data_IF_296546547835
#
_entry.id   IF_296546547835
#
_cell.length_a   1.000
_cell.length_b   1.000
_cell.length_c   1.000
_cell.angle_alpha   90.00
_cell.angle_beta   90.00
_cell.angle_gamma   90.00
#
_symmetry.space_group_name_H-M   'P 1'
#
loop_
_entity.id
_entity.type
_entity.pdbx_description
1 polymer ?
#
# COMPACT_ATOMS: atom_id res chain seq x y z
N UNK A 1 -27.67 -20.24 12.16
CA UNK A 1 -27.03 -20.40 13.49
C UNK A 1 -27.44 -18.71 13.60
N UNK A 2 -27.98 -18.47 14.43
CA UNK A 2 -28.26 -17.35 14.74
C UNK A 2 -27.55 -16.36 15.64
N UNK A 3 -26.96 -15.58 15.05
CA UNK A 3 -25.80 -14.29 15.81
C UNK A 3 -26.58 -13.50 16.53
N UNK A 4 -26.15 -13.46 18.29
CA UNK A 4 -26.16 -12.38 19.20
C UNK A 4 -24.89 -11.93 19.80
N UNK A 5 -25.23 -10.91 19.38
CA UNK A 5 -23.67 -10.16 19.65
C UNK A 5 -23.59 -9.39 21.39
N UNK A 6 -22.58 -10.46 22.18
CA UNK A 6 -21.71 -10.32 23.29
C UNK A 6 -20.72 -8.93 23.30
N UNK A 7 -20.69 -7.66 23.31
CA UNK A 7 -20.18 -6.72 23.29
C UNK A 7 -18.80 -6.98 24.73
N UNK A 8 -17.46 -6.20 24.35
CA UNK A 8 -16.49 -6.18 25.46
C UNK A 8 -15.62 -7.52 25.33
N UNK A 9 -14.77 -8.11 24.79
CA UNK A 9 -13.13 -8.06 25.26
C UNK A 9 -12.12 -8.31 23.70
N UNK A 10 -11.27 -7.15 24.32
CA UNK A 10 -10.50 -6.87 23.18
C UNK A 10 -8.65 -7.27 23.45
N UNK A 11 -8.14 -8.08 22.61
CA UNK A 11 -6.74 -8.50 23.42
C UNK A 11 -6.15 -8.16 21.71
N UNK A 12 -4.59 -7.33 21.86
CA UNK A 12 -3.04 -7.74 21.21
C UNK A 12 -3.61 -8.10 19.77
N UNK A 13 -4.06 -7.41 18.63
CA UNK A 13 -3.79 -7.70 17.68
C UNK A 13 -3.67 -6.46 16.57
N UNK A 14 -3.27 -6.07 15.49
CA UNK A 14 -2.77 -4.98 14.66
C UNK A 14 -4.40 -4.50 14.86
N UNK A 15 -5.19 -5.17 15.13
CA UNK A 15 -6.81 -4.29 15.00
C UNK A 15 -6.73 -2.85 16.51
N UNK A 16 -5.47 -3.62 17.26
CA UNK A 16 -5.41 -2.12 18.68
C UNK A 16 -4.45 -1.09 18.31
N UNK A 17 -3.94 -0.73 16.98
CA UNK A 17 -2.82 -0.49 16.63
C UNK A 17 -4.08 0.85 15.78
N UNK A 18 -4.60 0.15 15.13
CA UNK A 18 -5.71 1.25 14.49
C UNK A 18 -6.85 1.93 15.74
N UNK A 19 -7.34 1.02 16.51
CA UNK A 19 -8.24 1.18 17.60
C UNK A 19 -7.64 2.53 18.15
N UNK A 20 -6.58 2.40 18.55
CA UNK A 20 -5.50 3.33 19.27
C UNK A 20 -5.47 4.40 18.76
N UNK A 21 -5.17 4.82 17.25
CA UNK A 21 -5.50 5.69 16.29
C UNK A 21 -6.37 6.49 17.14
N UNK A 22 -7.84 5.18 16.52
CA UNK A 22 -9.14 5.92 16.56
C UNK A 22 -9.69 5.48 17.46
N UNK A 23 -10.88 5.83 18.19
CA UNK A 23 -11.37 5.84 19.12
C UNK A 23 -12.70 4.99 18.68
N UNK A 24 -12.94 4.96 17.32
CA UNK A 24 -14.05 4.92 15.81
C UNK A 24 -13.46 3.89 15.25
N UNK A 25 -14.76 3.10 15.27
CA UNK A 25 -14.71 2.12 14.43
C UNK A 25 -14.57 1.88 13.09
N UNK A 26 -13.54 2.08 12.41
CA UNK A 26 -13.01 1.67 10.93
C UNK A 26 -13.20 0.58 10.43
N UNK A 27 -12.94 0.58 8.95
CA UNK A 27 -13.28 -0.60 7.81
C UNK A 27 -12.16 -1.64 8.79
N UNK A 28 -10.84 -1.30 8.94
CA UNK A 28 -9.73 -1.98 9.24
C UNK A 28 -9.72 -2.33 11.10
N UNK A 29 -10.24 -1.96 11.61
CA UNK A 29 -11.16 -2.61 13.05
C UNK A 29 -12.02 -3.01 13.42
N UNK A 30 -12.81 -3.15 12.74
CA UNK A 30 -14.40 -3.21 12.77
C UNK A 30 -14.43 -4.77 13.19
N UNK A 31 -14.50 -5.49 14.30
CA UNK A 31 -14.84 -6.83 14.44
C UNK A 31 -15.93 -7.11 14.34
N UNK A 32 -17.36 -6.23 14.77
CA UNK A 32 -18.69 -7.01 14.26
C UNK A 32 -18.60 -6.94 12.88
N UNK A 33 -19.55 -7.97 12.30
CA UNK A 33 -19.73 -8.73 11.13
C UNK A 33 -20.23 -7.87 10.18
N UNK A 34 -21.82 -7.47 10.86
CA UNK A 34 -22.53 -6.68 9.76
C UNK A 34 -22.10 -4.96 9.66
N UNK A 35 -21.46 -4.33 11.12
CA UNK A 35 -20.72 -3.15 10.75
C UNK A 35 -19.76 -3.28 9.66
N UNK A 36 -18.97 -4.09 9.70
CA UNK A 36 -17.25 -4.61 8.48
C UNK A 36 -18.25 -4.86 7.02
N UNK A 37 -19.35 -5.42 6.96
CA UNK A 37 -20.08 -5.55 6.16
C UNK A 37 -20.50 -4.55 5.12
N UNK A 38 -21.52 -3.53 6.42
CA UNK A 38 -22.02 -1.88 6.08
C UNK A 38 -20.61 -1.29 5.47
N UNK A 39 -20.14 -1.06 6.09
CA UNK A 39 -18.67 -0.13 5.85
C UNK A 39 -17.69 -0.20 4.22
N UNK A 40 -17.93 -1.93 4.32
CA UNK A 40 -17.38 -2.36 3.10
C UNK A 40 -18.05 -2.06 1.92
N UNK A 41 -19.16 -2.37 1.78
CA UNK A 41 -20.20 -2.30 0.90
C UNK A 41 -20.28 -0.48 0.67
N UNK A 42 -20.36 0.75 1.43
CA UNK A 42 -20.24 1.75 1.37
C UNK A 42 -18.74 2.22 0.54
N UNK A 43 -17.54 1.66 1.25
CA UNK A 43 -15.84 1.78 0.89
C UNK A 43 -16.09 1.61 -0.72
N UNK A 44 -16.65 0.23 -0.63
CA UNK A 44 -16.24 0.14 -2.65
C UNK A 44 -17.07 0.67 -3.32
N UNK A 45 -17.70 1.83 -3.21
CA UNK A 45 -18.17 2.37 -4.48
C UNK A 45 -17.02 3.78 -4.92
N UNK A 46 -16.40 3.90 -3.72
CA UNK A 46 -15.08 4.45 -4.13
C UNK A 46 -14.05 4.04 -5.10
N UNK A 47 -13.94 2.91 -4.89
CA UNK A 47 -13.16 1.45 -5.80
C UNK A 47 -13.65 0.80 -6.60
N UNK A 48 -14.69 1.37 -7.40
CA UNK A 48 -15.89 0.79 -8.26
C UNK A 48 -15.14 1.38 -9.46
N UNK A 49 -14.77 0.17 -10.29
CA UNK A 49 -14.36 0.30 -11.86
C UNK A 49 -14.73 1.83 -12.34
N UNK A 50 -15.98 2.42 -12.48
CA UNK A 50 -16.07 3.76 -12.31
C UNK A 50 -15.36 4.52 -11.73
N UNK A 51 -14.61 4.50 -10.24
CA UNK A 51 -14.22 5.81 -9.71
C UNK A 51 -12.90 5.26 -9.68
N UNK A 52 -11.94 4.02 -10.25
CA UNK A 52 -10.80 3.65 -11.07
C UNK A 52 -10.77 4.67 -11.73
N UNK A 53 -11.43 4.27 -13.01
CA UNK A 53 -11.20 5.70 -14.05
C UNK A 53 -10.93 6.68 -13.67
N UNK A 54 -11.85 7.32 -13.05
CA UNK A 54 -11.93 8.69 -12.65
C UNK A 54 -10.67 8.84 -11.83
N UNK A 55 -10.03 8.13 -11.01
CA UNK A 55 -8.78 7.77 -10.55
C UNK A 55 -7.76 8.65 -11.16
N UNK A 56 -7.48 7.64 -12.33
CA UNK A 56 -6.66 6.95 -13.34
C UNK A 56 -5.91 8.70 -14.25
N UNK A 57 -6.04 9.78 -14.49
CA UNK A 57 -5.82 11.02 -14.74
C UNK A 57 -5.04 11.56 -13.66
N UNK A 58 -5.13 11.21 -12.28
CA UNK A 58 -4.73 12.20 -11.60
C UNK A 58 -3.17 11.24 -11.13
N UNK A 59 -3.51 9.53 -10.96
CA UNK A 59 -2.01 8.92 -11.03
C UNK A 59 -0.96 9.28 -12.39
N UNK A 60 -1.38 9.89 -13.67
CA UNK A 60 -0.76 10.08 -14.80
C UNK A 60 -0.07 11.36 -14.84
N UNK A 61 -0.95 11.93 -13.85
CA UNK A 61 -0.51 13.75 -14.04
C UNK A 61 0.58 13.48 -13.48
N UNK A 62 0.59 12.77 -11.85
CA UNK A 62 1.85 12.70 -10.78
C UNK A 62 2.82 12.15 -11.04
N UNK A 63 2.63 10.64 -12.10
CA UNK A 63 3.52 10.01 -12.24
C UNK A 63 4.38 10.66 -13.60
N UNK A 64 3.82 11.20 -14.12
CA UNK A 64 4.50 12.08 -15.85
C UNK A 64 5.24 13.26 -15.15
N UNK A 65 4.78 14.33 -13.86
CA UNK A 65 6.03 15.08 -13.44
C UNK A 65 7.00 14.32 -12.80
N UNK A 66 6.67 13.63 -12.06
CA UNK A 66 7.58 12.20 -11.02
C UNK A 66 8.99 12.01 -12.13
N UNK A 67 8.64 11.53 -12.97
CA UNK A 67 9.29 10.98 -14.37
C UNK A 67 10.24 11.94 -15.22
N UNK A 68 9.74 13.54 -15.46
CA UNK A 68 9.92 14.71 -15.72
C UNK A 68 11.19 15.29 -14.94
N UNK A 69 10.69 15.21 -13.17
CA UNK A 69 11.79 15.81 -12.51
C UNK A 69 13.04 13.96 -11.89
N UNK A 70 12.82 13.50 -12.32
CA UNK A 70 13.79 12.34 -12.59
C UNK A 70 14.72 12.49 -13.61
N UNK A 71 13.90 12.84 -14.79
CA UNK A 71 14.93 13.00 -16.18
C UNK A 71 16.21 14.28 -16.15
N UNK A 72 15.36 15.31 -14.93
CA UNK A 72 15.85 16.31 -15.11
C UNK A 72 17.25 16.36 -13.79
N UNK A 73 17.44 15.04 -13.12
CA UNK A 73 18.37 14.61 -12.82
C UNK A 73 19.55 14.18 -13.08
N UNK A 74 19.68 13.92 -14.68
CA UNK A 74 20.45 13.66 -15.56
C UNK A 74 20.64 14.58 -16.35
N UNK A 75 22.13 15.32 -15.62
CA UNK A 75 23.29 16.04 -16.03
C UNK A 75 23.49 16.43 -17.50
N UNK A 76 23.93 17.41 -18.39
CA UNK A 76 24.03 17.76 -19.48
C UNK A 76 25.66 16.90 -19.61
N UNK A 77 25.34 15.89 -20.66
CA UNK A 77 26.79 15.15 -20.84
C UNK A 77 27.23 13.86 -19.98
N UNK A 78 26.07 13.42 -19.25
CA UNK A 78 26.07 12.49 -17.88
C UNK A 78 25.05 11.09 -18.98
N UNK A 79 25.36 10.17 -18.86
CA UNK A 79 24.87 9.33 -19.24
C UNK A 79 23.98 8.78 -17.96
N UNK A 80 24.07 8.91 -17.04
CA UNK A 80 23.19 8.27 -15.54
C UNK A 80 22.82 9.59 -14.83
N UNK A 81 21.76 9.52 -14.00
CA UNK A 81 21.65 10.73 -13.13
C UNK A 81 22.23 10.97 -11.53
N UNK A 82 22.03 11.62 -10.66
CA UNK A 82 22.52 11.57 -9.72
C UNK A 82 21.90 10.37 -9.29
N UNK A 83 22.04 9.91 -8.01
CA UNK A 83 21.49 8.77 -7.52
C UNK A 83 20.71 9.08 -6.56
N UNK A 84 19.37 8.49 -6.72
CA UNK A 84 18.35 8.88 -5.86
C UNK A 84 18.12 8.03 -4.67
N UNK A 85 17.09 8.28 -3.87
CA UNK A 85 16.81 6.96 -2.96
C UNK A 85 15.14 7.00 -2.92
N UNK A 86 15.15 5.89 -3.45
CA UNK A 86 13.91 5.53 -4.09
C UNK A 86 12.58 4.75 -2.85
N UNK A 87 13.00 4.91 -1.89
CA UNK A 87 12.37 4.55 -0.67
C UNK A 87 11.62 6.26 -0.57
N UNK A 88 12.12 7.24 -0.52
CA UNK A 88 12.04 8.78 -0.67
C UNK A 88 11.06 9.30 -1.81
N UNK A 89 11.69 8.95 -2.61
CA UNK A 89 11.11 9.46 -4.05
C UNK A 89 9.90 8.54 -3.96
N UNK A 90 9.33 7.59 -4.04
CA UNK A 90 7.99 6.48 -4.26
C UNK A 90 7.71 6.99 -2.77
N UNK A 91 8.12 7.29 -1.65
CA UNK A 91 6.69 8.10 -0.72
C UNK A 91 6.19 9.31 -1.31
N UNK A 92 6.81 10.26 -2.05
CA UNK A 92 6.89 11.56 -2.37
C UNK A 92 5.56 11.41 -3.63
N UNK A 93 5.86 10.72 -4.60
CA UNK A 93 5.07 9.96 -5.60
C UNK A 93 3.70 9.41 -4.92
N UNK A 94 3.62 8.76 -4.12
CA UNK A 94 2.41 7.96 -3.88
C UNK A 94 1.89 8.75 -2.54
N UNK A 95 1.98 9.43 -2.11
CA UNK A 95 1.21 10.82 -1.24
C UNK A 95 0.94 11.29 -1.92
N UNK A 96 1.35 12.07 -3.22
CA UNK A 96 0.86 12.99 -4.28
C UNK A 96 -0.70 12.63 -4.55
N UNK A 97 -0.17 11.32 -5.13
CA UNK A 97 -1.51 10.51 -5.88
C UNK A 97 -2.52 10.58 -4.83
N UNK A 98 -2.37 9.81 -3.92
CA UNK A 98 -3.51 10.25 -2.41
C UNK A 98 -4.28 11.13 -1.62
N UNK A 99 -3.14 12.59 -1.98
CA UNK A 99 -3.55 13.93 -2.09
C UNK A 99 -4.90 13.86 -2.68
N UNK A 100 -4.55 13.88 -4.16
CA UNK A 100 -5.27 14.01 -4.95
C UNK A 100 -6.76 13.01 -5.16
N UNK A 101 -6.47 11.81 -4.52
CA UNK A 101 -7.36 10.87 -4.17
C UNK A 101 -8.15 10.76 -3.43
N UNK A 102 -7.77 11.44 -2.00
CA UNK A 102 -8.60 11.69 -0.53
C UNK A 102 -8.45 13.06 0.06
N UNK A 103 -7.79 13.74 -0.53
CA UNK A 103 -8.46 14.98 0.16
C UNK A 103 -8.22 16.43 -1.21
N UNK A 104 -8.79 15.37 -2.67
CA UNK A 104 -9.05 16.85 -3.69
C UNK A 104 -7.66 17.38 -4.04
N UNK A 105 -6.00 17.08 -3.89
CA UNK A 105 -5.10 18.19 -4.42
C UNK A 105 -3.74 17.13 -4.29
N UNK A 106 -3.35 17.48 -5.08
CA UNK A 106 -1.49 16.84 -5.08
C UNK A 106 -1.21 18.01 -3.94
N UNK A 107 -0.53 17.22 -2.79
CA UNK A 107 0.69 18.16 -2.03
C UNK A 107 1.59 18.46 -2.43
N UNK A 108 2.51 18.39 -4.02
CA UNK A 108 3.74 18.16 -4.68
C UNK A 108 4.85 17.76 -3.33
N UNK A 109 4.89 16.66 -2.90
CA UNK A 109 5.52 16.68 -1.93
C UNK A 109 7.27 15.83 -2.84
N UNK A 110 6.79 15.16 -4.03
CA UNK A 110 7.73 15.33 -5.37
C UNK A 110 8.67 16.46 -5.38
N UNK A 111 8.02 18.02 -6.08
CA UNK A 111 8.65 18.87 -6.04
C UNK A 111 9.73 18.95 -5.36
N UNK A 112 11.20 19.82 -5.95
CA UNK A 112 12.27 20.06 -5.06
C UNK A 112 12.63 20.74 -3.74
N UNK A 113 11.27 21.75 -4.16
CA UNK A 113 11.55 23.14 -3.19
C UNK A 113 10.02 22.87 -2.28
N UNK A 114 9.28 21.29 -1.96
CA UNK A 114 8.47 21.04 -0.98
C UNK A 114 9.07 21.12 0.69
N UNK A 115 8.44 22.15 1.47
CA UNK A 115 8.48 21.80 2.55
C UNK A 115 7.83 21.17 3.31
N UNK A 116 6.95 20.10 2.89
CA UNK A 116 5.86 18.41 3.37
C UNK A 116 6.80 17.24 3.37
N UNK A 117 7.93 17.60 3.28
CA UNK A 117 8.81 16.24 2.91
C UNK A 117 8.81 15.14 3.94
N UNK A 118 8.47 15.89 5.17
CA UNK A 118 8.62 15.08 6.55
C UNK A 118 7.59 14.35 6.91
N UNK A 119 6.16 14.81 5.81
CA UNK A 119 4.89 13.84 6.31
C UNK A 119 5.24 12.67 6.58
N UNK A 120 5.70 11.96 5.15
CA UNK A 120 5.82 10.64 5.54
C UNK A 120 5.96 9.93 6.41
N UNK A 121 7.64 10.89 7.27
CA UNK A 121 8.83 10.10 8.36
C UNK A 121 7.79 10.46 9.58
N UNK A 122 6.96 11.41 9.50
CA UNK A 122 5.85 11.85 10.68
C UNK A 122 5.08 10.30 11.10
N UNK A 123 4.61 10.49 9.55
CA UNK A 123 3.61 9.41 9.72
C UNK A 123 4.26 8.21 10.44
N UNK A 124 5.33 7.68 9.62
CA UNK A 124 5.71 6.51 10.02
C UNK A 124 6.57 6.26 11.70
N UNK A 125 6.56 7.78 12.15
CA UNK A 125 7.31 7.78 13.72
C UNK A 125 5.55 7.89 14.14
N UNK A 126 4.56 8.19 13.72
CA UNK A 126 3.24 8.25 14.37
C UNK A 126 2.98 6.17 14.76
N UNK A 127 3.13 5.24 13.42
CA UNK A 127 2.72 3.89 13.57
C UNK A 127 4.00 3.10 14.34
N UNK A 128 4.98 3.48 14.31
CA UNK A 128 6.25 3.05 15.13
C UNK A 128 5.73 3.49 16.86
N UNK A 129 5.38 4.53 17.36
CA UNK A 129 4.28 4.53 18.38
C UNK A 129 3.50 3.47 19.00
N UNK A 130 2.45 3.81 18.03
CA UNK A 130 1.66 3.30 18.42
C UNK A 130 1.82 1.69 18.31
N UNK A 131 2.46 0.99 17.36
CA UNK A 131 2.34 -0.45 17.49
C UNK A 131 3.18 -0.90 18.78
N UNK A 132 3.89 -0.77 19.71
CA UNK A 132 3.87 -1.27 21.16
C UNK A 132 3.08 -0.92 21.47
N UNK A 133 2.41 -0.16 21.90
CA UNK A 133 1.53 0.09 22.79
C UNK A 133 0.46 -0.73 22.51
N UNK A 134 0.18 -0.99 21.27
CA UNK A 134 -1.31 -2.07 20.97
C UNK A 134 -0.84 -3.42 21.34
N UNK A 135 0.61 -3.85 21.13
CA UNK A 135 0.43 -5.13 21.38
C UNK A 135 1.00 -5.37 22.90
N UNK A 136 1.15 -4.16 23.39
CA UNK A 136 1.46 -4.60 25.45
C UNK A 136 -0.12 -5.02 26.04
N UNK A 137 0.32 -5.87 27.08
CA UNK A 137 -0.73 -6.48 28.07
C UNK A 137 -1.31 -4.92 28.38
N UNK A 138 -1.21 -4.02 28.28
CA UNK A 138 -1.51 -3.32 28.85
C UNK A 138 -2.21 -1.85 27.98
N UNK A 139 -2.52 -2.58 27.05
CA UNK A 139 -3.56 -2.01 25.39
C UNK A 139 -5.19 -1.31 26.12
N UNK A 140 -5.42 -2.47 26.87
CA UNK A 140 -6.86 -2.57 27.20
C UNK A 140 -7.29 -1.51 28.36
N UNK A 141 -6.20 -1.40 29.36
CA UNK A 141 -6.03 -0.53 30.50
C UNK A 141 -5.91 1.04 29.84
N UNK A 142 -4.92 0.86 28.77
CA UNK A 142 -4.61 2.32 28.11
C UNK A 142 -6.12 2.61 27.36
N UNK A 143 -6.70 1.86 26.34
CA UNK A 143 -8.02 2.28 25.92
C UNK A 143 -9.40 2.23 27.08
N UNK A 144 -9.11 1.72 28.13
CA UNK A 144 -10.32 1.91 29.02
C UNK A 144 -9.96 3.59 29.99
N UNK A 145 -8.46 4.20 29.94
CA UNK A 145 -8.37 4.97 30.17
C UNK A 145 -7.95 6.51 29.71
N UNK A 146 -8.06 5.82 28.52
CA UNK A 146 -8.16 7.10 27.52
C UNK A 146 -9.22 8.03 27.44
N UNK A 147 -10.29 7.62 27.47
CA UNK A 147 -11.43 8.79 27.63
C UNK A 147 -11.47 9.38 29.02
N UNK A 148 -10.90 8.79 29.99
CA UNK A 148 -10.99 8.94 31.53
C UNK A 148 -10.10 10.11 31.97
N UNK A 149 -9.61 10.72 31.16
CA UNK A 149 -8.58 11.67 31.36
C UNK A 149 -6.80 11.20 30.58
N UNK A 150 -6.94 9.98 30.30
CA UNK A 150 -5.20 9.82 29.72
C UNK A 150 -5.05 10.51 28.62
N UNK A 151 -6.20 10.75 27.88
CA UNK A 151 -5.91 11.57 26.47
C UNK A 151 -5.76 13.10 27.02
N UNK A 152 -5.71 14.12 28.00
CA UNK A 152 -5.51 15.39 28.46
C UNK A 152 -4.48 14.86 29.00
N UNK A 153 -3.68 14.32 29.58
CA UNK A 153 -2.13 13.70 29.72
C UNK A 153 -1.24 13.77 28.64
N UNK A 154 -1.92 13.01 28.02
CA UNK A 154 -0.78 12.68 26.45
C UNK A 154 -0.57 13.79 25.35
N UNK A 155 -1.46 14.88 25.63
CA UNK A 155 -1.34 15.94 24.80
C UNK A 155 -0.39 16.50 24.96
N UNK A 156 0.69 16.49 26.49
CA UNK A 156 1.79 16.75 26.66
C UNK A 156 3.11 16.07 26.53
N UNK A 157 2.73 14.99 26.41
CA UNK A 157 3.48 14.05 25.46
C UNK A 157 3.49 13.28 24.84
N UNK A 158 3.03 14.18 24.08
CA UNK A 158 3.20 13.40 22.22
C UNK A 158 4.18 14.31 21.50
N UNK A 159 4.74 13.40 20.45
CA UNK A 159 5.98 14.03 20.45
C UNK A 159 5.59 14.72 19.08
N UNK A 160 6.37 15.83 18.34
CA UNK A 160 6.41 17.21 17.18
C UNK A 160 5.73 15.99 16.00
N UNK A 161 6.34 15.44 15.46
CA UNK A 161 5.74 13.91 14.34
C UNK A 161 4.13 13.24 14.21
N UNK A 162 3.99 13.45 15.72
CA UNK A 162 2.57 13.29 15.70
C UNK A 162 1.36 14.23 15.86
N UNK A 163 1.86 15.28 16.31
CA UNK A 163 1.42 16.42 16.22
C UNK A 163 1.30 16.82 14.61
N UNK A 164 2.42 16.87 14.15
CA UNK A 164 2.27 17.12 12.85
C UNK A 164 1.21 16.37 12.06
N UNK A 165 1.62 15.17 11.85
CA UNK A 165 0.73 14.10 10.63
C UNK A 165 -1.25 14.63 11.32
N UNK A 166 -1.09 14.26 12.48
CA UNK A 166 -2.35 14.74 13.34
C UNK A 166 -2.99 16.05 12.50
N UNK A 167 -2.19 17.00 12.60
CA UNK A 167 -2.28 18.32 12.26
C UNK A 167 -2.87 18.56 10.40
N UNK A 168 -2.17 17.51 9.47
CA UNK A 168 -2.23 17.35 8.61
C UNK A 168 -2.98 17.01 7.96
N UNK A 169 -3.78 15.48 8.75
CA UNK A 169 -5.18 14.77 8.09
C UNK A 169 -6.22 15.90 8.48
N UNK A 170 -6.38 16.17 9.53
CA UNK A 170 -7.52 17.24 10.52
C UNK A 170 -7.86 18.44 9.05
N UNK A 171 -6.56 19.11 9.10
CA UNK A 171 -6.34 20.54 8.37
C UNK A 171 -7.03 19.75 6.74
N UNK A 172 -6.37 19.25 5.93
CA UNK A 172 -6.74 18.86 4.63
C UNK A 172 -8.40 18.04 4.10
N UNK A 173 -8.58 17.54 5.56
CA UNK A 173 -9.71 16.92 5.98
C UNK A 173 -11.09 18.05 5.65
N UNK A 174 -10.63 18.93 6.83
CA UNK A 174 -11.57 20.15 6.85
C UNK A 174 -11.41 21.05 5.68
N UNK A 175 -10.13 21.15 4.86
CA UNK A 175 -10.43 22.57 3.73
C UNK A 175 -11.37 21.06 2.53
N UNK A 176 -11.29 19.95 2.15
CA UNK A 176 -12.34 19.14 1.64
C UNK A 176 -13.68 18.86 1.59
N UNK A 177 -13.88 19.24 3.02
CA UNK A 177 -15.03 19.01 3.53
C UNK A 177 -15.84 20.37 3.02
N UNK A 178 -15.20 21.44 3.09
CA UNK A 178 -16.02 23.02 2.47
C UNK A 178 -15.88 22.98 1.38
N UNK A 179 -15.12 22.14 0.79
CA UNK A 179 -15.38 22.67 -0.66
C UNK A 179 -16.63 21.78 -1.40
N UNK A 180 -16.57 20.09 -0.79
CA UNK A 180 -17.85 19.39 -1.05
C UNK A 180 -19.01 20.16 -0.60
N UNK A 181 -19.40 20.76 0.70
CA UNK A 181 -20.42 21.42 1.24
C UNK A 181 -20.72 22.91 0.27
N UNK A 182 -19.91 23.57 -0.23
CA UNK A 182 -19.85 24.71 -1.43
C UNK A 182 -20.00 24.21 -2.73
N UNK A 183 -19.84 23.06 -2.79
CA UNK A 183 -20.69 22.37 -4.19
C UNK A 183 -21.66 22.02 -4.16
N UNK A 184 -22.43 21.63 -3.00
CA UNK A 184 -24.10 20.95 -2.90
C UNK A 184 -24.32 22.22 -2.84
N UNK A 185 -23.97 23.53 -1.62
CA UNK A 185 -24.89 24.52 -2.06
C UNK A 185 -24.82 25.50 -3.23
N UNK A 186 -23.35 25.63 -4.32
CA UNK A 186 -23.49 26.50 -5.18
C UNK A 186 -24.52 25.27 -6.49
N UNK A 187 -25.15 25.83 -7.04
CA UNK A 187 -25.74 25.03 -8.67
C UNK A 187 -24.70 25.01 -9.68
N UNK A 188 -23.02 24.28 -9.08
CA UNK A 188 -22.30 24.56 -10.25
C UNK A 188 -22.57 22.37 -10.49
N UNK A 189 -23.27 22.51 -11.85
CA UNK A 189 -23.35 21.12 -12.11
C UNK A 189 -22.36 20.26 -11.78
N UNK A 190 -22.69 18.88 -11.30
CA UNK A 190 -22.49 17.50 -11.62
C UNK A 190 -21.25 17.11 -12.38
N UNK A 191 -21.39 18.20 -13.27
CA UNK A 191 -20.30 17.92 -14.51
C UNK A 191 -18.66 18.11 -14.54
N UNK A 192 -18.85 19.47 -13.56
CA UNK A 192 -17.36 20.04 -13.17
C UNK A 192 -16.81 19.37 -11.74
N UNK A 193 -17.45 19.00 -10.87
CA UNK A 193 -17.54 18.16 -9.76
C UNK A 193 -15.66 17.06 -10.20
N UNK A 194 -14.99 17.55 -8.62
CA UNK A 194 -13.35 16.66 -8.89
C UNK A 194 -14.46 15.38 -8.00
N UNK A 195 -14.22 14.16 -8.67
CA UNK A 195 -14.78 12.90 -8.25
C UNK A 195 -13.61 11.96 -7.53
N UNK A 196 -13.21 12.01 -6.58
CA UNK A 196 -12.37 11.49 -5.34
C UNK A 196 -12.48 10.66 -4.39
N UNK A 197 -12.25 9.93 -3.90
CA UNK A 197 -12.32 9.13 -2.52
C UNK A 197 -13.24 9.70 -2.06
N UNK A 198 -12.46 10.85 -1.41
CA UNK A 198 -13.70 11.54 -0.57
C UNK A 198 -15.08 12.45 -1.38
N UNK A 199 -15.20 12.54 -2.11
CA UNK A 199 -16.61 12.82 -3.03
C UNK A 199 -17.32 11.56 -2.85
N UNK A 200 -16.47 10.58 -3.60
CA UNK A 200 -17.70 9.12 -3.47
C UNK A 200 -17.85 8.69 -1.98
N UNK A 201 -17.04 9.01 -0.95
CA UNK A 201 -17.72 8.95 0.43
C UNK A 201 -18.48 9.39 1.32
N UNK A 202 -18.62 10.90 1.27
CA UNK A 202 -19.18 11.97 1.65
C UNK A 202 -20.58 12.12 1.57
N UNK A 203 -21.42 11.92 0.49
CA UNK A 203 -22.68 11.14 0.41
C UNK A 203 -23.02 9.81 0.35
N UNK A 204 -22.22 8.91 0.07
CA UNK A 204 -22.66 7.44 -0.17
C UNK A 204 -23.68 6.70 0.75
N UNK A 205 -24.37 6.03 0.38
CA UNK A 205 -25.44 5.18 0.69
C UNK A 205 -25.20 4.12 1.26
N UNK A 206 -25.73 3.25 2.01
CA UNK A 206 -25.47 2.06 1.94
C UNK A 206 -26.51 1.27 0.99
N UNK A 207 -25.87 0.81 0.23
CA UNK A 207 -26.83 0.14 -0.91
C UNK A 207 -27.42 -0.76 -0.37
N UNK A 208 -27.66 -1.08 0.71
CA UNK A 208 -29.03 -2.13 1.40
C UNK A 208 -30.00 -1.75 2.40
N UNK A 209 -29.59 -0.45 2.75
CA UNK A 209 -30.74 0.22 4.05
C UNK A 209 -31.02 1.66 3.32
N UNK A 210 -29.95 1.81 2.43
CA UNK A 210 -30.54 3.70 1.92
C UNK A 210 -30.16 4.70 3.14
N UNK A 211 -29.29 4.37 3.54
CA UNK A 211 -29.19 5.65 4.97
C UNK A 211 -27.62 5.85 4.35
N UNK A 212 -27.39 6.81 5.18
CA UNK A 212 -25.76 7.74 5.02
C UNK A 212 -24.94 6.69 5.44
N UNK A 213 -23.68 6.76 4.43
CA UNK A 213 -22.79 5.28 4.75
C UNK A 213 -21.68 5.71 5.96
N UNK A 214 -21.67 6.90 6.35
CA UNK A 214 -20.69 7.58 7.32
C UNK A 214 -21.34 8.80 8.11
N UNK A 215 -20.69 9.31 8.86
CA UNK A 215 -20.97 10.52 9.40
C UNK A 215 -19.44 10.68 9.47
N UNK A 216 -19.66 12.35 9.63
CA UNK A 216 -18.60 12.98 9.04
C UNK A 216 -17.47 12.41 9.74
N UNK A 217 -17.55 12.21 11.35
CA UNK A 217 -16.06 11.58 12.11
C UNK A 217 -15.65 10.46 11.54
N UNK A 218 -16.97 9.67 11.20
CA UNK A 218 -16.45 8.56 11.00
C UNK A 218 -15.84 8.22 9.69
N UNK A 219 -16.11 9.18 8.38
CA UNK A 219 -15.40 9.74 7.71
C UNK A 219 -13.81 10.13 7.11
N UNK A 220 -13.86 10.70 8.45
CA UNK A 220 -12.49 11.08 8.63
C UNK A 220 -11.32 10.08 8.74
N UNK A 221 -11.66 8.96 9.85
CA UNK A 221 -11.10 8.23 10.34
C UNK A 221 -11.24 7.16 8.81
N UNK A 222 -11.69 6.94 8.16
CA UNK A 222 -11.78 6.24 7.33
C UNK A 222 -10.46 6.55 5.88
N UNK A 223 -10.87 8.08 5.45
CA UNK A 223 -10.03 9.01 4.67
C UNK A 223 -8.56 8.89 5.22
N UNK A 224 -8.23 9.11 6.88
CA UNK A 224 -6.77 8.47 7.14
C UNK A 224 -6.19 7.62 7.26
N UNK A 225 -7.44 6.49 7.09
CA UNK A 225 -6.49 5.15 6.95
C UNK A 225 -6.56 4.79 5.71
N UNK A 226 -7.13 5.03 4.91
CA UNK A 226 -6.97 4.87 3.55
C UNK A 226 -5.85 5.47 2.82
N UNK A 227 -5.68 6.94 3.27
CA UNK A 227 -3.96 7.55 3.38
C UNK A 227 -2.94 6.65 3.74
N UNK A 228 -3.17 6.39 4.89
CA UNK A 228 -1.93 5.24 5.64
C UNK A 228 -1.77 3.52 5.17
N UNK A 229 -2.63 3.08 4.66
CA UNK A 229 -2.92 2.09 3.89
C UNK A 229 -2.18 2.01 2.44
N UNK A 230 -3.04 3.24 1.72
CA UNK A 230 -2.41 3.39 0.40
C UNK A 230 -1.23 3.72 -0.20
N UNK A 231 -0.51 4.67 1.09
CA UNK A 231 0.41 5.42 0.92
C UNK A 231 2.20 4.20 0.91
N UNK A 232 2.35 3.98 2.28
CA UNK A 232 3.14 3.08 2.50
C UNK A 232 3.08 1.92 1.55
N UNK A 233 2.22 1.34 1.64
CA UNK A 233 2.26 0.11 1.19
C UNK A 233 2.58 0.24 -0.81
N UNK A 234 2.13 0.69 -1.71
CA UNK A 234 2.48 0.72 -2.42
C UNK A 234 3.75 1.40 -3.18
N UNK A 235 4.15 2.66 -2.15
CA UNK A 235 5.68 2.94 -1.94
C UNK A 235 6.84 1.56 -1.58
N UNK A 236 6.69 1.16 -0.80
CA UNK A 236 7.19 -0.06 -1.08
C UNK A 236 7.65 -0.80 -1.52
N UNK A 237 6.46 -1.42 -2.23
CA UNK A 237 6.46 -2.30 -3.10
C UNK A 237 7.42 -1.57 -4.70
N UNK A 238 7.18 -0.28 -4.92
CA UNK A 238 7.71 0.25 -6.00
C UNK A 238 8.57 0.78 -5.86
N UNK A 239 9.40 0.87 -4.44
CA UNK A 239 10.83 1.21 -4.53
C UNK A 239 11.53 -0.29 -4.24
N UNK A 240 10.74 -1.48 -3.82
CA UNK A 240 11.02 -2.67 -4.14
C UNK A 240 11.47 -2.53 -5.74
N UNK A 241 10.18 -2.59 -6.80
CA UNK A 241 10.76 -2.90 -8.13
C UNK A 241 11.73 -2.48 -8.46
N UNK A 242 11.95 -0.98 -8.29
CA UNK A 242 13.72 -0.42 -8.68
C UNK A 242 14.48 -0.93 -8.04
N UNK A 243 14.56 -1.69 -6.93
CA UNK A 243 15.73 -2.59 -6.31
C UNK A 243 15.51 -3.77 -7.00
N UNK A 244 14.88 -4.65 -7.67
CA UNK A 244 14.98 -5.96 -8.55
C UNK A 244 15.50 -5.49 -9.89
N UNK A 245 14.79 -4.52 -10.65
CA UNK A 245 15.08 -4.19 -11.64
C UNK A 245 16.55 -4.01 -12.21
N UNK A 246 17.68 -2.93 -10.79
CA UNK A 246 18.51 -2.68 -11.18
C UNK A 246 19.34 -3.56 -10.83
N UNK A 247 19.53 -4.50 -10.30
CA UNK A 247 20.25 -5.90 -9.86
C UNK A 247 19.78 -6.85 -10.67
N UNK A 248 18.67 -6.64 -11.71
CA UNK A 248 18.56 -7.87 -12.29
C UNK A 248 18.33 -7.33 -14.10
N UNK A 249 19.49 -7.26 -14.75
CA UNK A 249 19.37 -6.70 -16.39
C UNK A 249 18.76 -7.38 -17.36
N UNK A 250 18.86 -9.11 -17.12
CA UNK A 250 17.96 -9.45 -17.71
C UNK A 250 16.78 -9.27 -17.82
N UNK A 251 15.76 -9.42 -16.79
CA UNK A 251 14.45 -9.40 -16.44
C UNK A 251 14.11 -7.72 -16.39
N UNK A 252 14.78 -6.58 -16.10
CA UNK A 252 14.94 -5.22 -16.98
C UNK A 252 14.61 -5.07 -18.74
N UNK A 253 15.59 -5.92 -19.11
CA UNK A 253 15.14 -5.98 -20.47
C UNK A 253 14.25 -6.58 -20.97
N UNK A 254 13.98 -7.73 -20.41
CA UNK A 254 12.58 -8.28 -21.06
C UNK A 254 11.20 -7.74 -20.98
N UNK A 255 11.33 -7.08 -19.82
CA UNK A 255 10.03 -6.18 -19.25
C UNK A 255 10.11 -5.38 -19.96
N UNK A 256 11.61 -4.11 -20.80
CA UNK A 256 11.48 -3.29 -21.62
C UNK A 256 11.03 -3.93 -22.96
N UNK A 257 11.17 -4.88 -23.46
CA UNK A 257 10.81 -5.60 -24.45
C UNK A 257 9.50 -5.69 -25.06
N UNK A 258 8.89 -6.05 -23.66
CA UNK A 258 7.53 -5.89 -23.58
C UNK A 258 6.43 -5.16 -23.76
N UNK A 259 6.81 -3.78 -22.92
CA UNK A 259 6.37 -2.91 -22.90
C UNK A 259 6.70 -2.10 -23.56
N UNK A 260 7.81 -2.04 -24.57
CA UNK A 260 8.32 -0.72 -25.93
C UNK A 260 7.64 -1.60 -26.93
N UNK A 261 7.49 -3.01 -27.05
CA UNK A 261 6.96 -3.96 -27.79
C UNK A 261 5.52 -3.59 -28.02
N UNK A 262 4.72 -3.25 -27.09
CA UNK A 262 2.81 -2.65 -26.80
C UNK A 262 2.88 -1.53 -26.76
N UNK A 263 3.51 -0.83 -26.77
CA UNK A 263 3.45 0.71 -26.77
C UNK A 263 4.01 1.44 -27.71
N UNK A 264 3.68 2.58 -28.32
CA UNK A 264 4.70 3.33 -29.57
C UNK A 264 4.83 4.55 -28.27
N UNK A 265 4.67 4.91 -27.02
CA UNK A 265 4.86 6.10 -26.33
C UNK A 265 4.39 6.09 -25.09
N UNK A 266 5.06 6.78 -24.43
CA UNK A 266 4.89 6.73 -22.41
C UNK A 266 3.20 6.99 -22.57
N UNK A 267 2.78 7.54 -23.21
CA UNK A 267 1.69 8.36 -23.07
C UNK A 267 0.13 7.85 -23.26
N UNK A 268 0.77 6.60 -24.32
CA UNK A 268 -0.85 5.68 -24.69
C UNK A 268 -0.84 4.46 -23.73
N UNK A 269 0.33 4.47 -22.11
CA UNK A 269 0.66 3.53 -21.35
C UNK A 269 -0.61 3.56 -20.30
N UNK A 270 -2.05 3.13 -20.58
CA UNK A 270 -2.96 3.65 -19.65
C UNK A 270 -3.55 2.33 -19.23
N UNK A 271 -4.42 2.49 -17.89
CA UNK A 271 -5.12 1.19 -18.08
C UNK A 271 -6.09 0.58 -19.15
N UNK A 272 -6.05 -0.62 -19.27
CA UNK A 272 -7.08 -1.05 -20.53
C UNK A 272 -6.76 -2.34 -20.55
N UNK A 273 -7.37 -3.21 -21.83
CA UNK A 273 -6.97 -4.76 -22.30
C UNK A 273 -5.18 -4.65 -22.93
N UNK A 274 -4.45 -3.83 -23.40
CA UNK A 274 -3.10 -3.91 -23.54
C UNK A 274 -2.34 -3.85 -22.57
N UNK A 275 -2.58 -3.10 -21.51
CA UNK A 275 -1.68 -3.15 -20.06
C UNK A 275 -1.99 -4.35 -19.56
N UNK A 276 -3.34 -5.14 -19.19
CA UNK A 276 -3.84 -6.28 -18.69
C UNK A 276 -3.01 -7.23 -19.17
N UNK A 277 -3.00 -7.15 -20.98
CA UNK A 277 -2.73 -8.65 -21.48
C UNK A 277 -0.78 -8.41 -21.09
N UNK A 278 0.30 -7.44 -20.61
CA UNK A 278 1.44 -7.54 -20.73
C UNK A 278 1.63 -8.85 -19.69
N UNK A 279 1.74 -9.75 -19.33
CA UNK A 279 2.17 -11.43 -18.67
C UNK A 279 3.33 -10.87 -17.99
N UNK A 280 4.27 -10.67 -18.40
CA UNK A 280 5.55 -10.30 -18.13
C UNK A 280 5.85 -9.22 -17.16
N UNK A 281 4.98 -8.00 -17.39
CA UNK A 281 4.97 -7.04 -16.60
C UNK A 281 4.17 -7.58 -14.75
N UNK A 282 2.64 -8.39 -15.13
CA UNK A 282 1.90 -8.77 -14.20
C UNK A 282 2.99 -9.69 -13.46
N UNK A 283 3.84 -10.53 -13.76
CA UNK A 283 4.55 -11.64 -13.38
C UNK A 283 5.49 -11.07 -12.39
N UNK A 284 6.38 -9.76 -13.10
CA UNK A 284 7.45 -8.97 -11.92
C UNK A 284 6.79 -8.49 -10.98
N UNK A 285 5.44 -7.87 -11.30
CA UNK A 285 4.87 -7.36 -10.09
C UNK A 285 4.70 -8.33 -8.93
N UNK A 286 3.79 -9.34 -9.26
CA UNK A 286 3.67 -10.37 -8.61
C UNK A 286 5.32 -10.77 -7.15
N UNK A 287 6.29 -11.08 -8.63
CA UNK A 287 7.67 -11.28 -7.66
C UNK A 287 7.96 -10.43 -6.94
N UNK A 288 7.53 -9.45 -7.07
CA UNK A 288 7.97 -8.05 -5.98
C UNK A 288 7.21 -7.85 -5.05
N UNK A 289 5.51 -8.42 -5.06
CA UNK A 289 4.73 -8.54 -4.06
C UNK A 289 5.04 -9.49 -3.16
N UNK A 290 5.90 -10.77 -3.66
CA UNK A 290 5.99 -11.99 -3.01
C UNK A 290 7.66 -11.64 -2.18
N UNK A 291 8.47 -11.39 -2.65
CA UNK A 291 9.40 -10.99 -2.13
C UNK A 291 9.63 -10.09 -1.06
N UNK A 292 9.03 -8.88 -2.00
CA UNK A 292 8.62 -8.09 -0.42
C UNK A 292 7.40 -7.58 -0.46
N UNK A 293 6.42 -8.66 0.69
CA UNK A 293 5.40 -8.41 0.87
C UNK A 293 4.94 -6.67 2.01
N UNK A 294 4.48 -5.72 1.71
CA UNK A 294 4.26 -4.71 2.21
C UNK A 294 3.70 -4.82 3.87
N UNK A 295 3.06 -5.82 4.13
CA UNK A 295 2.04 -6.09 5.14
C UNK A 295 2.93 -7.82 5.66
N UNK A 296 4.08 -7.86 6.18
CA UNK A 296 4.72 -9.18 6.02
C UNK A 296 3.84 -10.06 7.18
N UNK A 297 3.47 -9.53 8.48
CA UNK A 297 3.43 -10.28 9.28
C UNK A 297 1.76 -10.01 9.87
N UNK A 298 1.47 -10.55 11.09
CA UNK A 298 0.05 -10.88 11.59
C UNK A 298 -1.19 -9.77 11.25
N UNK A 299 -1.90 -11.37 10.30
CA UNK A 299 -3.20 -10.66 10.40
C UNK A 299 -4.11 -11.51 11.24
N UNK A 300 -4.23 -11.42 12.45
CA UNK A 300 -4.78 -12.59 13.13
C UNK A 300 -5.90 -12.69 13.43
N UNK A 301 -6.79 -13.84 13.45
CA UNK A 301 -7.89 -14.06 13.74
C UNK A 301 -8.23 -14.60 15.57
N UNK A 302 -9.36 -14.37 15.84
CA UNK A 302 -9.14 -14.55 17.51
C UNK A 302 -10.48 -16.52 16.97
N UNK A 303 -9.77 -17.28 17.87
CA UNK A 303 -11.38 -18.31 17.64
C UNK A 303 -12.85 -18.17 18.39
N UNK A 304 -13.62 -18.13 17.64
CA UNK A 304 -15.21 -17.61 18.07
C UNK A 304 -14.65 -19.03 19.45
N UNK A 305 -16.26 -18.77 20.08
CA UNK A 305 -16.87 -19.81 21.34
C UNK A 305 -16.78 -20.98 20.54
N UNK A 306 -16.71 -22.05 21.12
CA UNK A 306 -16.69 -23.62 20.05
C UNK A 306 -15.43 -24.34 19.76
N UNK A 307 -14.57 -23.42 19.57
CA UNK A 307 -13.11 -23.62 19.35
C UNK A 307 -13.00 -23.45 17.26
N UNK A 308 -12.37 -24.42 17.02
CA UNK A 308 -12.47 -24.51 15.20
C UNK A 308 -10.97 -25.79 15.08
N UNK A 309 -11.32 -26.21 14.11
CA UNK A 309 -10.14 -27.60 13.43
C UNK A 309 -9.52 -26.82 12.40
N UNK A 310 -8.23 -26.54 12.31
CA UNK A 310 -7.25 -26.63 11.07
C UNK A 310 -6.73 -27.84 10.77
N UNK A 311 -6.46 -28.15 9.33
CA UNK A 311 -5.55 -29.47 9.26
C UNK A 311 -6.07 -30.35 10.37
N UNK A 312 -6.49 -30.71 10.94
CA UNK A 312 -6.62 -32.05 11.98
C UNK A 312 -6.53 -31.23 13.75
N UNK A 313 -6.01 -30.01 13.85
CA UNK A 313 -5.87 -29.27 14.62
C UNK A 313 -6.75 -28.62 15.53
N UNK A 314 -7.25 -29.35 16.60
CA UNK A 314 -8.09 -28.19 17.23
C UNK A 314 -7.47 -26.90 18.00
N UNK A 315 -8.06 -26.11 18.11
CA UNK A 315 -7.56 -24.48 18.48
C UNK A 315 -9.15 -23.59 19.31
N UNK A 316 -8.58 -24.12 20.66
CA UNK A 316 -10.22 -23.75 21.46
C UNK A 316 -10.60 -22.12 21.61
N UNK A 317 -11.67 -22.06 21.68
CA UNK A 317 -11.78 -20.28 22.02
C UNK A 317 -11.24 -19.30 22.77
N UNK A 318 -10.89 -18.27 21.70
CA UNK A 318 -9.68 -16.84 22.58
C UNK A 318 -8.43 -17.36 21.66
N UNK A 319 -8.34 -18.24 21.07
CA UNK A 319 -6.99 -18.53 20.52
C UNK A 319 -6.75 -17.81 19.26
N UNK A 320 -6.04 -16.94 18.84
CA UNK A 320 -5.15 -15.78 18.39
C UNK A 320 -4.32 -16.79 16.70
N UNK A 321 -4.91 -16.94 16.27
CA UNK A 321 -4.33 -17.51 14.51
C UNK A 321 -4.04 -16.83 13.47
N UNK A 322 -2.72 -16.79 13.21
CA UNK A 322 -2.00 -16.53 12.19
C UNK A 322 -1.34 -17.06 11.19
N UNK A 323 -1.69 -16.29 9.89
CA UNK A 323 -0.18 -16.80 9.14
C UNK A 323 0.69 -16.15 8.44
N UNK A 324 2.02 -16.21 9.06
CA UNK A 324 3.29 -15.37 9.00
C UNK A 324 3.12 -15.22 7.30
N UNK A 325 2.89 -14.12 6.65
CA UNK A 325 2.98 -13.81 4.42
C UNK A 325 4.33 -13.89 4.38
N UNK A 326 5.61 -12.96 5.23
CA UNK A 326 6.62 -13.24 4.44
C UNK A 326 7.07 -14.71 4.80
N UNK A 327 6.95 -15.69 5.78
CA UNK A 327 7.49 -17.22 5.72
C UNK A 327 6.87 -18.12 4.52
N UNK A 328 5.66 -17.57 4.09
CA UNK A 328 4.66 -18.09 3.20
C UNK A 328 5.26 -17.63 1.89
N UNK A 329 5.65 -16.76 1.29
CA UNK A 329 6.70 -16.18 0.81
C UNK A 329 7.94 -16.89 0.09
N UNK A 330 8.71 -17.02 1.35
CA UNK A 330 9.48 -17.56 1.08
C UNK A 330 10.05 -19.19 1.70
N UNK A 331 8.52 -20.31 1.74
CA UNK A 331 8.35 -21.51 1.91
C UNK A 331 9.15 -22.32 0.44
N UNK A 332 9.97 -22.83 0.48
CA UNK A 332 10.56 -23.68 -0.59
C UNK A 332 9.11 -24.75 -0.84
N UNK A 333 8.29 -25.31 -0.09
CA UNK A 333 7.30 -26.35 -0.64
C UNK A 333 6.36 -25.32 -1.53
N UNK A 334 6.13 -24.13 -1.67
CA UNK A 334 5.61 -23.34 -2.62
C UNK A 334 6.45 -22.91 -3.73
N UNK A 335 7.63 -22.54 -3.11
CA UNK A 335 8.28 -21.43 -4.20
C UNK A 335 9.93 -21.97 -4.12
N UNK A 336 9.78 -22.94 -5.72
CA UNK A 336 11.33 -23.20 -5.95
C UNK A 336 12.33 -22.13 -5.82
N UNK A 337 13.48 -22.12 -4.98
CA UNK A 337 14.47 -21.35 -5.06
C UNK A 337 14.26 -19.91 -4.53
N UNK A 338 13.51 -19.80 -3.31
CA UNK A 338 12.44 -19.17 -3.30
C UNK A 338 13.19 -17.47 -2.63
N UNK A 339 14.61 -17.88 -2.60
CA UNK A 339 15.11 -16.41 -2.63
C UNK A 339 15.93 -15.76 -3.88
N UNK A 340 15.97 -16.49 -5.00
CA UNK A 340 16.02 -16.20 -6.61
C UNK A 340 14.68 -15.64 -6.60
N UNK A 341 14.51 -13.64 -6.87
CA UNK A 341 13.80 -13.22 -7.80
C UNK A 341 13.62 -13.95 -9.25
N UNK A 342 12.69 -14.05 -9.47
CA UNK A 342 12.22 -15.06 -10.84
C UNK A 342 11.08 -15.00 -11.24
N UNK A 343 10.85 -13.83 -11.76
CA UNK A 343 9.37 -13.81 -12.58
C UNK A 343 9.01 -14.52 -13.23
N UNK A 344 9.63 -14.88 -14.41
CA UNK A 344 9.49 -16.57 -14.77
C UNK A 344 8.21 -17.48 -14.20
N UNK A 345 8.53 -17.08 -12.25
CA UNK A 345 7.46 -18.37 -11.79
C UNK A 345 6.41 -18.25 -11.78
N UNK A 346 5.45 -17.13 -12.24
CA UNK A 346 4.38 -16.84 -12.47
C UNK A 346 3.84 -17.23 -14.17
N UNK A 347 4.73 -17.58 -14.97
CA UNK A 347 4.13 -17.75 -16.58
C UNK A 347 4.68 -19.25 -16.84
N UNK A 348 3.43 -19.76 -17.31
CA UNK A 348 3.78 -21.23 -17.85
C UNK A 348 5.02 -21.22 -19.25
N UNK A 349 5.38 -22.04 -19.19
CA UNK A 349 6.13 -22.92 -20.52
C UNK A 349 5.35 -22.36 -21.66
N UNK A 350 4.20 -22.46 -21.72
CA UNK A 350 3.66 -21.98 -22.97
C UNK A 350 3.85 -20.65 -23.78
N UNK A 351 3.66 -19.57 -22.56
CA UNK A 351 4.14 -18.37 -22.07
C UNK A 351 5.12 -17.46 -22.57
N UNK A 352 6.02 -18.21 -21.71
CA UNK A 352 7.63 -17.72 -21.60
C UNK A 352 8.94 -19.22 -21.67
N UNK A 353 9.90 -19.65 -22.13
CA UNK A 353 10.52 -20.91 -22.70
C UNK A 353 11.48 -20.58 -21.44
N UNK A 354 11.69 -19.43 -20.05
CA UNK A 354 11.89 -19.86 -18.75
C UNK A 354 11.13 -20.18 -17.91
N UNK A 355 9.65 -20.29 -18.20
CA UNK A 355 8.99 -20.32 -17.23
C UNK A 355 8.08 -21.86 -16.47
N UNK A 356 7.77 -22.01 -16.03
CA UNK A 356 7.37 -23.22 -15.08
C UNK A 356 6.00 -23.46 -15.63
N UNK A 357 5.90 -25.47 -14.92
CA UNK A 357 5.36 -26.33 -15.43
C UNK A 357 3.53 -25.48 -14.72
N UNK A 358 2.26 -26.10 -15.58
CA UNK A 358 1.24 -25.33 -15.09
C UNK A 358 0.53 -25.64 -13.95
N UNK A 359 1.62 -26.63 -13.26
CA UNK A 359 0.93 -27.38 -11.72
C UNK A 359 1.58 -26.39 -10.94
N UNK A 360 3.27 -25.80 -10.98
CA UNK A 360 4.20 -25.40 -10.50
C UNK A 360 3.39 -23.72 -10.33
N UNK A 361 3.27 -23.28 -11.48
CA UNK A 361 2.28 -21.80 -11.60
C UNK A 361 1.31 -21.67 -10.56
N UNK A 362 0.57 -22.71 -10.83
CA UNK A 362 -0.86 -22.90 -10.22
C UNK A 362 -0.38 -23.09 -8.43
N UNK A 363 0.32 -23.60 -8.15
CA UNK A 363 1.06 -23.78 -6.91
C UNK A 363 1.73 -22.52 -6.29
N UNK A 364 2.42 -22.26 -6.77
CA UNK A 364 3.18 -20.40 -6.38
C UNK A 364 1.37 -19.58 -6.75
N UNK A 365 0.83 -19.28 -7.50
CA UNK A 365 -0.64 -18.52 -7.14
C UNK A 365 -1.22 -19.02 -6.15
N UNK A 366 -1.40 -20.18 -5.95
CA UNK A 366 -2.08 -20.59 -4.31
C UNK A 366 -1.62 -19.95 -3.17
N UNK A 367 -0.38 -19.99 -3.01
CA UNK A 367 0.74 -19.42 -1.97
C UNK A 367 0.55 -17.44 -2.05
N UNK A 368 0.30 -16.94 -3.09
CA UNK A 368 0.26 -15.51 -3.47
C UNK A 368 -1.11 -15.03 -2.79
N UNK A 369 -0.50 -14.28 -1.61
CA UNK A 369 -1.51 -13.54 -0.59
C UNK A 369 -1.05 -12.14 -0.07
N UNK A 370 -0.48 -11.45 -0.87
CA UNK A 370 0.35 -10.10 -0.82
C UNK A 370 -1.36 -9.27 -0.60
N UNK A 371 -2.35 -9.34 -0.88
CA UNK A 371 -3.41 -8.55 -0.50
C UNK A 371 -4.79 -9.19 0.30
N UNK A 372 -4.19 -10.42 0.83
CA UNK A 372 -5.04 -11.01 1.82
C UNK A 372 -6.09 -12.05 1.08
N UNK A 373 -7.26 -12.84 1.84
CA UNK A 373 -8.18 -13.25 1.05
C UNK A 373 -9.37 -13.35 1.83
N UNK A 374 -10.68 -13.64 1.25
CA UNK A 374 -11.98 -13.41 1.52
C UNK A 374 -12.26 -12.03 2.08
N UNK A 375 -13.30 -12.57 2.85
CA UNK A 375 -14.10 -11.22 3.47
C UNK A 375 -13.54 -9.79 4.36
N UNK A 376 -12.17 -9.87 4.48
CA UNK A 376 -11.33 -9.30 4.73
C UNK A 376 -10.15 -8.54 4.06
N UNK A 377 -10.26 -9.37 2.44
CA UNK A 377 -8.98 -9.17 1.52
C UNK A 377 -9.42 -7.51 1.52
N UNK A 378 -7.88 -6.86 0.75
CA UNK A 378 -7.77 -5.82 0.56
C UNK A 378 -8.45 -5.03 -0.18
N UNK A 379 -9.16 -3.47 0.46
CA UNK A 379 -9.82 -2.86 -0.29
C UNK A 379 -9.31 -1.91 -1.80
N UNK A 380 -8.28 -2.21 -1.57
CA UNK A 380 -7.45 -1.26 -2.43
C UNK A 380 -6.59 -1.89 -3.69
N UNK A 381 -7.21 -2.94 -3.64
CA UNK A 381 -6.16 -4.40 -5.08
C UNK A 381 -6.27 -4.12 -6.34
N UNK A 382 -7.56 -3.53 -7.14
CA UNK A 382 -7.37 -3.02 -7.94
C UNK A 382 -6.66 -1.77 -8.84
N UNK A 383 -7.10 -1.05 -7.34
CA UNK A 383 -6.63 0.15 -7.48
C UNK A 383 -4.83 -0.08 -7.58
N UNK A 384 -4.32 -0.55 -6.41
CA UNK A 384 -2.80 -1.11 -6.47
C UNK A 384 -2.48 -1.66 -7.03
N UNK A 385 -2.88 -2.56 -8.34
CA UNK A 385 -2.51 -3.05 -9.49
C UNK A 385 -2.38 -2.10 -10.85
N UNK A 386 -3.50 -1.21 -10.45
CA UNK A 386 -3.53 -0.20 -11.61
C UNK A 386 -2.51 1.16 -11.37
N UNK A 387 -2.31 1.10 -10.49
CA UNK A 387 -1.00 2.10 -10.14
C UNK A 387 0.41 1.47 -9.99
N UNK A 388 0.34 0.28 -9.65
CA UNK A 388 1.75 -0.31 -9.65
C UNK A 388 1.99 -0.90 -11.44
N UNK A 389 0.89 -1.37 -12.57
CA UNK A 389 0.73 -1.37 -13.80
C UNK A 389 1.92 -0.15 -14.34
N UNK A 390 0.89 1.17 -14.18
CA UNK A 390 1.43 2.13 -15.25
C UNK A 390 2.87 2.57 -14.78
N UNK A 391 3.13 2.79 -13.45
CA UNK A 391 4.32 3.50 -13.09
C UNK A 391 5.20 2.68 -13.62
N UNK A 392 5.31 1.13 -13.41
CA UNK A 392 6.46 -0.01 -13.79
C UNK A 392 6.63 0.49 -15.27
N UNK A 393 5.58 0.52 -15.87
CA UNK A 393 5.67 0.40 -17.38
C UNK A 393 6.05 1.57 -17.77
N UNK A 394 5.91 2.97 -17.47
CA UNK A 394 5.97 4.12 -17.96
C UNK A 394 7.34 4.04 -17.57
N UNK A 395 7.70 3.87 -16.30
CA UNK A 395 9.20 3.64 -15.39
C UNK A 395 10.06 3.27 -16.36
N UNK A 396 9.67 1.96 -16.65
CA UNK A 396 10.57 1.54 -17.86
C UNK A 396 10.20 1.61 -19.13
N UNK A 397 9.99 1.89 -19.99
CA UNK A 397 9.60 2.56 -21.04
C UNK A 397 10.94 3.72 -21.18
N UNK A 398 10.59 4.63 -20.27
CA UNK A 398 11.64 5.96 -20.37
C UNK A 398 12.75 5.49 -19.74
N UNK A 399 13.19 4.94 -19.02
CA UNK A 399 14.19 5.06 -18.19
C UNK A 399 15.18 3.75 -18.06
N UNK A 400 16.35 2.86 -18.07
CA UNK A 400 17.38 2.38 -17.76
C UNK A 400 17.61 2.30 -16.06
N UNK A 401 17.75 1.31 -15.51
CA UNK A 401 17.64 1.38 -14.15
C UNK A 401 19.28 1.05 -13.47
N UNK A 402 19.93 1.61 -12.92
CA UNK A 402 21.25 0.70 -12.39
C UNK A 402 21.23 1.07 -10.76
N UNK A 403 21.99 0.00 -9.95
CA UNK A 403 21.84 0.33 -8.63
C UNK A 403 23.47 1.07 -8.16
N UNK A 404 23.10 2.04 -7.86
CA UNK A 404 24.62 3.07 -7.24
C UNK A 404 25.47 2.01 -6.81
N UNK A 405 26.77 2.47 -7.43
CA UNK A 405 28.15 1.62 -7.81
C UNK A 405 28.54 1.24 -5.80
N UNK A 406 28.71 3.00 -5.61
CA UNK A 406 29.00 3.54 -4.14
C UNK A 406 28.12 3.02 -3.04
N UNK A 407 27.27 2.78 -3.49
CA UNK A 407 26.19 2.95 -2.70
C UNK A 407 25.46 1.55 -2.07
N UNK A 408 25.18 0.23 -1.16
CA UNK A 408 24.65 -0.70 -1.40
C UNK A 408 23.49 -0.61 -0.35
N UNK A 409 22.81 0.77 -0.29
CA UNK A 409 21.52 1.10 0.70
C UNK A 409 20.29 0.60 -0.04
N UNK A 410 19.56 -0.24 0.95
CA UNK A 410 18.49 -1.02 0.68
C UNK A 410 19.23 -2.28 -0.21
N UNK A 411 20.43 -2.93 -0.26
CA UNK A 411 20.78 -4.29 -0.23
C UNK A 411 21.05 -4.98 1.24
N UNK A 412 20.88 -6.20 1.17
CA UNK A 412 21.88 -6.80 2.27
C UNK A 412 23.38 -6.82 2.40
N UNK A 413 23.76 -7.49 3.17
CA UNK A 413 25.39 -7.51 3.14
C UNK A 413 25.69 -8.73 4.34
N UNK A 414 26.76 -9.14 4.22
CA UNK A 414 26.78 -10.54 4.72
C UNK A 414 27.42 -10.12 6.29
N UNK A 415 27.59 -8.97 6.14
CA UNK A 415 28.33 -8.14 7.91
C UNK A 415 26.52 -7.74 8.72
N UNK A 416 25.74 -8.11 8.27
CA UNK A 416 24.34 -6.91 8.74
C UNK A 416 23.87 -8.48 9.58
N UNK A 417 22.76 -7.55 10.39
CA UNK A 417 21.81 -8.93 11.03
C UNK A 417 21.13 -9.64 9.98
N UNK A 418 21.36 -11.37 10.70
CA UNK A 418 20.19 -12.02 10.70
C UNK A 418 19.01 -11.57 10.18
N UNK A 419 18.61 -12.50 8.86
CA UNK A 419 17.22 -11.96 7.67
C UNK A 419 17.94 -10.62 6.85
N UNK A 420 18.94 -9.87 7.41
CA UNK A 420 19.77 -8.68 6.28
C UNK A 420 20.98 -9.25 5.80
N UNK A 421 21.05 -10.25 5.19
CA UNK A 421 22.36 -10.58 4.82
C UNK A 421 22.36 -10.72 3.36
N UNK A 422 21.64 -11.51 2.80
CA UNK A 422 21.20 -11.53 0.77
C UNK A 422 21.83 -10.05 0.13
N UNK A 423 22.83 -10.08 -0.51
CA UNK A 423 22.45 -8.48 -1.13
C UNK A 423 21.43 -8.36 -2.60
N UNK A 424 20.90 -9.91 -2.48
CA UNK A 424 19.35 -9.55 -3.86
C UNK A 424 18.13 -9.89 -3.04
N UNK A 425 18.10 -9.38 -1.42
CA UNK A 425 16.79 -9.60 -1.30
C UNK A 425 16.60 -8.06 -0.63
N UNK A 426 15.68 -7.22 -0.93
CA UNK A 426 15.00 -6.18 -0.45
C UNK A 426 14.95 -6.49 1.28
N UNK A 427 15.56 -5.81 2.17
CA UNK A 427 15.46 -5.68 3.57
C UNK A 427 13.94 -5.03 3.50
N UNK A 428 13.51 -5.16 4.90
CA UNK A 428 12.32 -4.86 5.40
C UNK A 428 12.75 -4.83 6.91
N UNK A 429 12.08 -3.67 7.39
CA UNK A 429 12.23 -3.52 9.14
C UNK A 429 11.15 -3.69 9.54
N UNK A 430 10.73 -4.75 10.72
CA UNK A 430 9.29 -4.54 11.44
C UNK A 430 9.04 -3.61 11.77
N UNK A 431 7.50 -3.18 11.22
CA UNK A 431 6.91 -2.24 11.84
C UNK A 431 4.95 -2.53 11.35
N UNK A 432 3.94 -1.54 11.47
CA UNK A 432 2.87 -2.42 11.43
C UNK A 432 2.80 -2.03 9.94
N UNK A 433 3.12 -1.84 9.32
CA UNK A 433 3.53 -1.43 7.71
C UNK A 433 4.97 -1.65 7.71
N UNK A 434 5.67 -2.69 6.67
CA UNK A 434 7.18 -2.66 6.46
C UNK A 434 7.73 -1.52 6.50
N UNK A 435 8.50 -1.09 7.14
CA UNK A 435 9.86 0.02 6.69
C UNK A 435 10.43 -0.44 6.12
N UNK A 436 11.18 0.69 4.98
CA UNK A 436 12.66 0.46 4.62
C UNK A 436 13.68 1.97 4.77
N UNK A 437 14.75 1.39 3.59
CA UNK A 437 15.58 2.82 3.52
C UNK A 437 16.41 2.10 2.12
N UNK A 438 16.30 2.92 1.05
CA UNK A 438 17.09 3.11 -0.57
C UNK A 438 15.68 2.26 -1.19
N UNK A 439 16.10 1.89 -2.15
CA UNK A 439 17.56 1.61 -2.61
C UNK A 439 18.01 3.07 -3.12
N UNK A 440 19.43 2.89 -3.57
CA UNK A 440 19.90 4.22 -4.76
C UNK A 440 19.78 3.70 -5.55
N UNK A 441 19.48 4.08 -6.73
CA UNK A 441 19.32 4.12 -7.90
C UNK A 441 19.77 5.24 -9.11
N UNK A 442 20.41 4.87 -9.77
CA UNK A 442 20.34 6.04 -10.96
C UNK A 442 19.66 5.59 -12.40
N UNK A 443 19.31 6.58 -12.66
CA UNK A 443 18.60 6.33 -14.07
C UNK A 443 19.47 7.16 -15.59
N UNK A 444 19.32 6.05 -16.49
CA UNK A 444 19.66 6.86 -17.72
C UNK A 444 18.10 6.80 -18.95
N UNK A 445 18.48 7.68 -19.22
CA UNK A 445 16.86 7.69 -20.58
C UNK A 445 17.28 6.55 -21.61
N UNK A 446 16.19 5.58 -21.65
CA UNK A 446 16.07 4.78 -22.49
C UNK A 446 15.86 5.29 -24.14
N UNK A 447 17.06 4.85 -24.90
CA UNK A 447 16.98 4.57 -26.74
C UNK A 447 15.93 3.51 -26.96
#
# INVERSE_FOLDING_TARGET
>A
MTIRTVSFDIPSSPYCVLQLMHLLNIIGNVTDVEAHARKRRVLNQAFSDRALRGAEPYVHKNLDRWLELAQQQISTGEEWSKPMNMAHECNYLVFDILGDLCFGKSFDMKEPQSDIKNIPDAMAAFLRLMQPIAFSPFAEWWLWMKPRGLDWLLTFAVPEDIKTWQKFVATNLDKRTKVEQDMQGSRLGECAARKDFFHYLFDAKDPQTGESGYKLNELYAECEVLTIAGSDTTAIVTAAMTFYLARNPRVQEKLAKEIRGTFSSADQIVSGSKLQDCKYLKAFISETLRMTPPVPADLAREVLPGGTTVEGHFFPADTKVSTCLYSLSYSEHVYENPFVFRPERWLTLAEDSEGDSSEQVALADSGFCAFSTGNRGCVGMNMAWMEMKIVLAKLIYTFELRQEPANNLGGGSPTSKLGFQDPNVYPLFDAFVAMRDGPMIQFKARE
#
